data_IF_437562634034
#
_entry.id   IF_437562634034
#
_cell.length_a   1.000
_cell.length_b   1.000
_cell.length_c   1.000
_cell.angle_alpha   90.00
_cell.angle_beta   90.00
_cell.angle_gamma   90.00
#
_symmetry.space_group_name_H-M   'P 1'
#
loop_
_entity.id
_entity.type
_entity.pdbx_description
1 polymer ?
#
# COMPACT_ATOMS: atom_id res chain seq x y z
N UNK A 1 -19.52 -1.15 -30.14
CA UNK A 1 -18.57 -0.19 -29.48
C UNK A 1 -17.02 -0.78 -29.15
N UNK A 2 -16.03 0.29 -29.57
CA UNK A 2 -15.21 -0.07 -28.92
C UNK A 2 -14.86 -0.08 -27.47
N UNK A 3 -14.08 -1.08 -27.06
CA UNK A 3 -13.83 -0.94 -25.17
C UNK A 3 -13.05 0.42 -25.17
N UNK A 4 -13.74 1.34 -24.36
CA UNK A 4 -13.10 2.55 -23.58
C UNK A 4 -11.79 2.16 -23.13
N UNK A 5 -12.17 0.81 -22.32
CA UNK A 5 -10.85 0.79 -21.26
C UNK A 5 -10.54 -0.65 -21.14
N UNK A 6 -9.14 -1.20 -21.05
CA UNK A 6 -8.93 -3.00 -21.18
C UNK A 6 -9.54 -3.24 -20.10
N UNK A 7 -10.13 -3.19 -18.86
CA UNK A 7 -11.11 -3.45 -17.83
C UNK A 7 -12.29 -3.91 -18.60
N UNK A 8 -12.79 -3.47 -19.27
CA UNK A 8 -13.49 -3.88 -20.14
C UNK A 8 -13.94 -5.39 -21.06
N UNK A 9 -12.71 -5.55 -21.42
CA UNK A 9 -12.06 -6.97 -22.30
C UNK A 9 -13.24 -7.90 -21.66
N UNK A 10 -13.60 -8.70 -22.35
CA UNK A 10 -14.44 -9.54 -21.77
C UNK A 10 -13.72 -10.70 -21.49
N UNK A 11 -12.26 -10.81 -22.25
CA UNK A 11 -11.21 -12.97 -21.87
C UNK A 11 -10.69 -11.82 -20.39
N UNK A 12 -9.68 -11.11 -20.41
CA UNK A 12 -9.27 -10.39 -19.14
C UNK A 12 -10.51 -10.46 -17.75
N UNK A 13 -11.80 -10.01 -18.13
CA UNK A 13 -12.72 -10.45 -17.32
C UNK A 13 -13.38 -11.81 -16.42
N UNK A 14 -13.28 -12.70 -17.38
CA UNK A 14 -13.48 -14.05 -17.45
C UNK A 14 -12.20 -14.31 -16.84
N UNK A 15 -10.61 -14.45 -17.23
CA UNK A 15 -9.97 -14.55 -16.56
C UNK A 15 -9.68 -14.13 -15.02
N UNK A 16 -10.01 -13.09 -14.74
CA UNK A 16 -9.94 -12.25 -13.46
C UNK A 16 -10.93 -12.81 -12.44
N UNK A 17 -12.16 -13.32 -12.94
CA UNK A 17 -13.30 -13.92 -12.14
C UNK A 17 -12.62 -15.68 -11.75
N UNK A 18 -12.27 -16.23 -12.66
CA UNK A 18 -11.81 -17.14 -12.60
C UNK A 18 -10.89 -17.27 -11.24
N UNK A 19 -10.22 -16.20 -11.19
CA UNK A 19 -8.98 -15.93 -10.23
C UNK A 19 -9.82 -15.36 -9.10
N UNK A 20 -11.22 -15.33 -8.66
CA UNK A 20 -11.66 -14.72 -7.35
C UNK A 20 -11.81 -13.00 -7.88
N UNK A 21 -11.64 -12.58 -8.78
CA UNK A 21 -11.66 -10.54 -8.74
C UNK A 21 -13.00 -10.62 -9.39
N UNK A 22 -13.48 -9.31 -8.79
CA UNK A 22 -14.73 -8.90 -9.16
C UNK A 22 -14.75 -7.56 -9.68
N UNK A 23 -15.17 -7.39 -10.90
CA UNK A 23 -14.51 -5.61 -11.43
C UNK A 23 -15.53 -4.78 -10.48
N UNK A 24 -14.95 -3.48 -9.95
CA UNK A 24 -15.35 -2.46 -8.88
C UNK A 24 -15.11 -1.20 -10.19
N UNK A 25 -15.95 -0.43 -10.59
CA UNK A 25 -15.95 0.55 -11.13
C UNK A 25 -15.26 0.56 -13.08
N UNK A 26 -14.20 1.33 -12.58
CA UNK A 26 -13.76 1.41 -14.22
C UNK A 26 -12.67 0.87 -14.22
N UNK A 27 -11.57 0.99 -13.27
CA UNK A 27 -10.47 0.56 -13.23
C UNK A 27 -9.86 -0.55 -12.39
N UNK A 28 -11.00 -1.17 -11.01
CA UNK A 28 -10.36 -2.00 -10.16
C UNK A 28 -10.79 -3.10 -10.60
N UNK A 29 -10.24 -4.33 -10.26
CA UNK A 29 -10.73 -5.64 -9.72
C UNK A 29 -10.44 -5.97 -8.25
N UNK A 30 -11.37 -6.20 -7.67
CA UNK A 30 -11.16 -6.62 -6.20
C UNK A 30 -11.19 -8.22 -6.00
N UNK A 31 -11.07 -8.89 -4.53
CA UNK A 31 -10.61 -9.77 -4.41
C UNK A 31 -11.17 -10.02 -2.80
N UNK A 32 -11.81 -10.56 -2.06
CA UNK A 32 -11.78 -10.48 -0.78
C UNK A 32 -11.35 -11.47 -0.38
N UNK A 33 -10.60 -11.86 0.94
CA UNK A 33 -9.85 -12.95 1.66
C UNK A 33 -9.65 -12.90 3.03
N UNK A 34 -10.79 -13.22 3.64
CA UNK A 34 -10.80 -13.12 4.90
C UNK A 34 -10.85 -11.55 5.36
N UNK A 35 -9.96 -11.42 6.62
CA UNK A 35 -9.91 -9.52 7.39
C UNK A 35 -9.30 -8.92 5.58
N UNK A 36 -8.84 -9.59 4.96
CA UNK A 36 -8.09 -8.90 3.41
C UNK A 36 -9.15 -8.31 2.48
N UNK A 37 -8.70 -7.21 1.47
CA UNK A 37 -8.65 -7.15 0.61
C UNK A 37 -7.84 -7.03 -0.49
N UNK A 38 -7.70 -7.45 -1.42
CA UNK A 38 -6.51 -7.82 -2.74
C UNK A 38 -7.37 -6.60 -3.68
N UNK A 39 -6.59 -6.07 -4.41
CA UNK A 39 -7.18 -5.19 -4.94
C UNK A 39 -5.96 -5.34 -6.56
N UNK A 40 -6.32 -5.20 -7.91
CA UNK A 40 -5.66 -4.92 -8.94
C UNK A 40 -5.95 -3.71 -9.51
N UNK A 41 -5.70 -2.08 -9.17
CA UNK A 41 -6.03 -0.95 -10.24
C UNK A 41 -5.06 -1.29 -11.20
N UNK A 42 -6.21 -0.91 -12.17
CA UNK A 42 -5.47 -0.76 -13.47
C UNK A 42 -5.78 1.21 -13.83
N UNK A 43 -4.65 1.48 -13.62
CA UNK A 43 -4.44 3.27 -13.89
C UNK A 43 -4.18 3.39 -14.99
N UNK A 44 -4.65 3.77 -15.90
CA UNK A 44 -4.33 4.57 -17.03
C UNK A 44 -4.12 6.17 -17.13
N UNK A 45 -2.93 6.93 -18.18
CA UNK A 45 -2.95 8.20 -17.91
C UNK A 45 -3.48 8.16 -19.62
N UNK A 46 -3.81 9.36 -20.10
CA UNK A 46 -3.84 9.31 -22.02
C UNK A 46 -2.64 10.37 -21.88
N UNK A 47 -1.71 9.44 -22.62
CA UNK A 47 -0.57 10.29 -23.16
C UNK A 47 -0.78 10.68 -24.44
N UNK A 48 -1.51 10.12 -25.24
CA UNK A 48 -1.69 11.10 -26.48
C UNK A 48 -3.03 11.24 -26.64
N UNK A 49 -3.56 11.55 -27.83
CA UNK A 49 -5.20 11.99 -28.42
C UNK A 49 -5.95 10.59 -28.49
N UNK A 50 -5.07 9.22 -28.76
CA UNK A 50 -5.22 7.78 -29.94
C UNK A 50 -4.41 6.72 -28.59
N UNK A 51 -4.17 7.35 -27.79
CA UNK A 51 -3.33 5.95 -26.94
C UNK A 51 -3.37 6.26 -25.59
N UNK A 52 -3.52 5.10 -24.38
CA UNK A 52 -3.52 4.88 -23.14
C UNK A 52 -1.97 4.03 -22.59
N UNK A 53 -1.93 4.63 -21.90
CA UNK A 53 -0.73 3.80 -20.93
C UNK A 53 -1.31 3.29 -19.60
N UNK A 54 -0.89 1.94 -19.71
CA UNK A 54 -1.49 1.30 -18.38
C UNK A 54 -0.61 0.48 -17.59
N UNK A 55 -0.90 0.97 -16.44
CA UNK A 55 -0.36 0.92 -15.29
C UNK A 55 -1.39 -0.01 -14.22
N UNK A 56 -0.89 -1.53 -13.77
CA UNK A 56 -1.53 -2.24 -12.56
C UNK A 56 -0.96 -2.54 -11.02
N UNK A 57 -1.55 -1.40 -10.37
CA UNK A 57 -1.18 -1.91 -8.85
C UNK A 57 -1.87 -2.82 -8.09
N UNK A 58 -0.42 -3.51 -8.17
CA UNK A 58 -1.63 -4.65 -7.20
C UNK A 58 -1.41 -4.36 -6.09
N UNK A 59 -2.66 -4.54 -4.83
CA UNK A 59 -2.59 -3.85 -3.82
C UNK A 59 -2.92 -5.15 -2.63
N UNK A 60 -2.84 -4.65 -1.36
CA UNK A 60 -3.30 -5.35 -0.11
C UNK A 60 -3.90 -4.75 0.86
N UNK A 61 -5.20 -4.65 1.55
CA UNK A 61 -5.58 -3.71 2.85
C UNK A 61 -6.10 -4.86 3.55
N UNK A 62 -5.73 -4.42 4.86
CA UNK A 62 -6.51 -5.39 6.01
C UNK A 62 -7.62 -4.45 6.81
N UNK A 63 -8.69 -4.77 6.46
CA UNK A 63 -9.57 -4.11 7.05
C UNK A 63 -9.62 -4.10 8.89
N UNK A 64 -9.58 -4.75 9.63
CA UNK A 64 -9.17 -4.43 11.25
C UNK A 64 -8.16 -3.38 11.31
N UNK A 65 -7.06 -2.95 10.22
CA UNK A 65 -6.03 -2.10 10.74
C UNK A 65 -6.78 -1.41 9.79
N UNK A 66 -7.74 -0.95 8.96
CA UNK A 66 -7.94 0.46 8.71
C UNK A 66 -8.72 0.77 9.69
N UNK A 67 -9.81 0.23 10.24
CA UNK A 67 -10.52 0.45 11.64
C UNK A 67 -9.78 1.05 12.72
N UNK A 68 -8.39 0.44 13.23
CA UNK A 68 -7.66 0.77 14.06
C UNK A 68 -7.21 2.05 13.73
N UNK A 69 -6.70 2.39 12.94
CA UNK A 69 -6.38 3.77 11.69
C UNK A 69 -7.29 4.91 11.80
N UNK A 70 -8.29 4.53 11.83
CA UNK A 70 -9.63 5.41 11.72
C UNK A 70 -9.46 5.64 13.21
N UNK A 71 -9.67 4.92 14.06
CA UNK A 71 -10.27 4.75 15.45
C UNK A 71 -8.88 5.36 16.41
N UNK A 72 -7.95 5.53 16.15
CA UNK A 72 -6.48 6.62 16.70
C UNK A 72 -6.47 7.64 15.93
N UNK A 73 -7.05 7.63 14.58
CA UNK A 73 -7.08 9.37 14.09
C UNK A 73 -5.87 9.30 13.51
N UNK A 74 -4.86 8.38 13.50
CA UNK A 74 -3.18 8.24 12.84
C UNK A 74 -4.02 7.66 11.33
N UNK A 75 -3.19 8.37 10.68
CA UNK A 75 -3.65 8.32 8.86
C UNK A 75 -2.43 7.57 8.82
N UNK A 76 -2.46 6.35 8.95
CA UNK A 76 -1.25 5.55 7.80
C UNK A 76 -2.21 4.53 6.97
N UNK A 77 -1.89 4.68 5.52
CA UNK A 77 -2.66 4.04 4.88
C UNK A 77 -2.70 2.67 5.15
N UNK A 78 -3.82 1.88 5.37
CA UNK A 78 -4.60 0.42 5.68
C UNK A 78 -3.75 -0.54 4.51
N UNK A 79 -2.88 -0.15 3.90
CA UNK A 79 -3.18 -1.26 2.40
C UNK A 79 -1.50 -0.65 2.11
N UNK A 80 -1.13 -1.71 0.98
CA UNK A 80 0.29 -1.71 0.89
C UNK A 80 -0.11 -1.91 -0.72
N UNK A 81 0.51 -1.33 -1.70
CA UNK A 81 0.58 -1.34 -3.22
C UNK A 81 1.91 -1.23 -3.53
N UNK A 82 2.15 -1.69 -5.00
CA UNK A 82 3.20 -2.26 -5.78
C UNK A 82 2.92 -1.90 -7.08
N UNK A 83 3.61 -1.07 -8.26
CA UNK A 83 3.41 -1.59 -9.57
C UNK A 83 3.57 -2.76 -9.83
N UNK A 84 3.14 -3.53 -10.73
CA UNK A 84 3.23 -4.89 -10.81
C UNK A 84 4.73 -5.48 -11.47
N UNK A 85 5.84 -4.59 -12.04
CA UNK A 85 6.58 -4.63 -12.80
C UNK A 85 7.88 -4.77 -11.81
N UNK A 86 8.00 -4.47 -9.97
CA UNK A 86 8.68 -4.67 -9.14
C UNK A 86 8.38 -5.53 -8.26
N UNK A 87 7.05 -6.92 -8.79
CA UNK A 87 6.83 -8.12 -8.62
C UNK A 87 7.96 -9.41 -9.43
N UNK A 88 8.09 -8.73 -10.51
CA UNK A 88 8.63 -8.88 -11.29
C UNK A 88 10.39 -9.52 -11.23
N UNK A 89 10.87 -10.23 -11.62
CA UNK A 89 12.43 -10.28 -11.53
C UNK A 89 13.72 -9.14 -12.19
N UNK A 90 13.23 -8.19 -12.73
CA UNK A 90 13.70 -7.30 -13.59
C UNK A 90 13.22 -5.82 -12.45
N UNK A 91 12.41 -6.15 -11.68
CA UNK A 91 12.17 -5.62 -10.39
C UNK A 91 12.26 -3.90 -10.75
N UNK A 92 11.56 -3.51 -11.62
CA UNK A 92 11.40 -2.27 -12.47
C UNK A 92 9.74 -1.93 -12.69
N UNK A 93 9.55 -0.49 -12.87
CA UNK A 93 8.22 0.00 -13.13
C UNK A 93 7.97 -0.68 -14.26
N UNK A 94 6.67 -1.11 -14.57
CA UNK A 94 5.89 -1.70 -15.70
C UNK A 94 4.80 -0.96 -16.01
N UNK A 95 4.83 -0.75 -17.27
CA UNK A 95 3.49 -0.32 -18.38
C UNK A 95 3.13 -0.91 -19.19
N UNK A 96 2.15 -0.75 -19.74
CA UNK A 96 1.75 -1.38 -21.01
C UNK A 96 0.79 -0.27 -22.07
N UNK A 97 1.37 -0.08 -23.21
CA UNK A 97 1.36 1.23 -23.86
C UNK A 97 -0.21 0.52 -25.03
N UNK A 98 -1.29 0.81 -24.74
CA UNK A 98 -2.31 0.23 -25.85
C UNK A 98 -2.71 1.27 -26.72
N UNK A 99 -2.88 1.41 -28.04
CA UNK A 99 -2.98 2.71 -29.30
C UNK A 99 -4.71 1.95 -29.40
N UNK A 100 -5.58 3.12 -29.72
CA UNK A 100 -6.54 3.20 -30.07
C UNK A 100 -6.69 2.44 -31.74
N UNK A 101 -5.99 2.60 -32.63
CA UNK A 101 -6.13 1.94 -33.69
C UNK A 101 -5.42 0.43 -33.46
N UNK A 102 -5.27 0.24 -32.80
CA UNK A 102 -4.47 -1.12 -32.89
C UNK A 102 -5.27 -2.39 -33.04
N UNK A 103 -5.06 -3.27 -34.25
CA UNK A 103 -5.26 -4.13 -34.60
C UNK A 103 -5.52 -5.39 -33.23
N UNK A 104 -6.41 -6.16 -33.60
CA UNK A 104 -7.20 -6.84 -32.46
C UNK A 104 -6.49 -8.00 -31.68
N UNK A 105 -5.42 -8.30 -32.22
CA UNK A 105 -4.87 -9.51 -32.33
C UNK A 105 -3.16 -8.76 -31.31
N UNK A 106 -3.05 -7.47 -31.70
CA UNK A 106 -2.02 -6.95 -30.96
C UNK A 106 -2.75 -6.90 -29.76
N UNK A 107 -3.97 -6.05 -29.36
CA UNK A 107 -4.61 -5.96 -28.28
C UNK A 107 -4.82 -7.12 -27.35
N UNK A 108 -4.76 -8.21 -28.03
CA UNK A 108 -5.01 -9.59 -27.14
C UNK A 108 -3.87 -10.22 -26.71
N UNK A 109 -2.80 -10.06 -27.19
CA UNK A 109 -0.82 -9.92 -26.84
C UNK A 109 -0.79 -9.36 -25.99
N UNK A 110 -1.07 -7.81 -25.73
CA UNK A 110 -1.36 -7.12 -24.41
C UNK A 110 -2.02 -7.65 -23.14
N UNK A 111 -3.41 -7.88 -23.56
CA UNK A 111 -4.19 -8.46 -22.79
C UNK A 111 -3.17 -10.03 -21.79
N UNK A 112 -2.76 -11.10 -22.81
CA UNK A 112 -2.72 -11.82 -22.63
C UNK A 112 -1.13 -11.72 -21.71
N UNK A 113 -0.21 -11.28 -22.01
CA UNK A 113 0.84 -10.40 -21.28
C UNK A 113 0.45 -9.95 -20.09
N UNK A 114 -0.30 -8.99 -19.96
CA UNK A 114 -1.12 -8.58 -18.63
C UNK A 114 -1.92 -9.83 -17.51
N UNK A 115 -2.29 -10.80 -18.60
CA UNK A 115 -2.85 -11.75 -17.59
C UNK A 115 -1.90 -12.92 -16.82
N UNK A 116 -0.60 -13.01 -17.74
CA UNK A 116 0.41 -13.68 -17.34
C UNK A 116 1.63 -13.17 -16.14
N UNK A 117 1.26 -11.59 -15.93
CA UNK A 117 2.35 -11.19 -15.12
C UNK A 117 1.02 -11.13 -13.79
N UNK A 118 -0.04 -10.83 -14.03
CA UNK A 118 -0.82 -11.10 -12.66
C UNK A 118 -0.56 -12.60 -12.42
N UNK A 119 -1.19 -13.35 -13.14
CA UNK A 119 -0.91 -15.18 -12.39
C UNK A 119 0.57 -15.36 -11.88
N UNK A 120 1.30 -14.79 -12.67
CA UNK A 120 2.66 -15.56 -12.30
C UNK A 120 3.31 -14.68 -10.95
N UNK A 121 3.15 -13.27 -11.07
CA UNK A 121 3.64 -12.39 -9.91
C UNK A 121 2.46 -11.92 -8.89
N UNK A 122 1.77 -11.12 -9.33
CA UNK A 122 0.67 -10.43 -8.48
C UNK A 122 -0.27 -11.64 -7.81
N UNK A 123 -1.01 -12.17 -7.99
CA UNK A 123 -1.36 -13.55 -7.62
C UNK A 123 -0.56 -14.43 -6.35
N UNK A 124 1.00 -14.99 -6.90
CA UNK A 124 1.41 -15.23 -5.76
C UNK A 124 1.62 -14.23 -4.53
N UNK A 125 2.43 -13.08 -4.42
CA UNK A 125 2.16 -11.67 -4.05
C UNK A 125 1.19 -11.58 -2.47
N UNK A 126 -0.11 -11.27 -3.58
CA UNK A 126 -1.49 -11.24 -2.69
C UNK A 126 -1.90 -12.36 -2.48
N UNK A 127 -1.63 -13.71 -2.18
CA UNK A 127 -2.08 -14.58 -1.48
C UNK A 127 -0.97 -14.42 -0.12
N UNK A 128 0.42 -14.86 -0.11
CA UNK A 128 1.01 -14.42 0.42
C UNK A 128 1.20 -13.43 1.51
N UNK A 129 1.15 -12.02 1.08
CA UNK A 129 0.80 -11.48 2.27
C UNK A 129 -0.62 -10.58 2.75
N UNK A 130 -1.43 -11.46 2.18
CA UNK A 130 -3.27 -11.79 2.70
C UNK A 130 -2.86 -12.77 4.17
N UNK A 131 -1.92 -12.35 4.77
CA UNK A 131 -1.54 -13.25 6.08
C UNK A 131 -1.07 -12.39 6.85
N UNK A 132 -1.11 -12.37 8.02
CA UNK A 132 -1.24 -11.38 9.04
C UNK A 132 0.65 -11.66 9.35
N UNK A 133 0.91 -12.89 9.36
CA UNK A 133 1.96 -13.99 9.92
C UNK A 133 3.00 -13.37 8.78
N UNK A 134 2.84 -13.80 7.25
CA UNK A 134 3.96 -13.39 6.19
C UNK A 134 3.75 -11.83 5.65
N UNK A 135 2.74 -11.44 6.24
CA UNK A 135 3.20 -9.89 6.56
C UNK A 135 3.88 -9.16 7.32
N UNK A 136 3.73 -9.54 8.64
CA UNK A 136 4.97 -9.19 9.82
C UNK A 136 6.06 -9.69 9.32
N UNK A 137 6.29 -10.69 8.62
CA UNK A 137 7.79 -11.44 8.61
C UNK A 137 8.21 -10.67 7.16
N UNK A 138 7.53 -10.59 5.91
CA UNK A 138 7.78 -9.55 5.16
C UNK A 138 8.22 -8.19 5.52
N UNK A 139 7.79 -7.24 6.53
CA UNK A 139 7.96 -6.13 7.09
C UNK A 139 9.65 -6.08 7.57
N UNK A 140 9.70 -7.53 8.84
CA UNK A 140 10.52 -7.40 9.89
C UNK A 140 11.69 -7.79 8.22
N UNK A 141 12.08 -8.52 7.67
CA UNK A 141 13.12 -8.64 6.84
C UNK A 141 13.30 -7.74 5.62
N UNK A 142 12.71 -6.51 5.59
CA UNK A 142 12.80 -5.16 5.54
C UNK A 142 12.27 -4.98 4.07
N UNK A 143 11.23 -5.98 3.58
CA UNK A 143 10.35 -5.79 1.96
C UNK A 143 10.10 -4.34 1.42
N UNK A 144 11.13 -4.04 0.72
CA UNK A 144 10.91 -2.73 0.74
C UNK A 144 9.21 -1.91 0.04
N UNK A 145 8.40 -3.31 -0.39
CA UNK A 145 7.18 -2.47 -0.50
C UNK A 145 6.37 -2.90 0.66
N UNK A 146 6.40 -2.99 1.77
CA UNK A 146 5.58 -3.66 2.82
C UNK A 146 6.44 -2.48 3.91
N UNK A 147 7.50 -2.08 4.30
CA UNK A 147 7.95 -1.64 5.24
C UNK A 147 7.98 0.39 5.02
N UNK A 148 7.08 0.34 3.76
CA UNK A 148 6.31 2.29 4.54
C UNK A 148 5.68 2.28 5.49
N UNK A 149 5.77 2.98 6.39
CA UNK A 149 5.19 3.80 7.28
C UNK A 149 5.42 2.74 8.53
N UNK A 150 6.38 1.55 8.64
CA UNK A 150 6.13 0.31 8.63
C UNK A 150 6.54 0.40 10.87
N UNK A 151 6.83 1.48 11.26
CA UNK A 151 7.03 2.06 12.45
C UNK A 151 5.62 2.51 13.00
N UNK A 152 4.46 2.79 12.32
CA UNK A 152 3.13 2.94 12.59
C UNK A 152 2.23 1.53 12.65
N UNK A 153 2.63 0.98 11.25
CA UNK A 153 1.71 -0.33 10.95
C UNK A 153 1.90 -1.37 11.48
N UNK A 154 3.61 -1.95 11.99
CA UNK A 154 3.74 -3.08 12.43
C UNK A 154 3.67 -3.59 14.32
N UNK A 155 3.26 -2.13 14.94
CA UNK A 155 3.08 -2.23 16.24
C UNK A 155 1.44 -2.67 16.16
N UNK A 156 0.65 -2.35 15.45
CA UNK A 156 -0.94 -2.71 15.01
C UNK A 156 -1.04 -4.07 14.61
N UNK A 157 -0.20 -4.52 13.38
CA UNK A 157 -0.22 -6.13 12.96
C UNK A 157 0.45 -6.89 14.34
N UNK A 158 1.75 -6.70 14.98
CA UNK A 158 1.32 -7.47 16.12
C UNK A 158 0.46 -7.74 17.07
N UNK A 159 -0.29 -6.71 17.39
CA UNK A 159 -1.46 -6.21 18.06
C UNK A 159 -2.64 -7.42 17.73
N UNK A 160 -2.91 -7.09 15.97
CA UNK A 160 -3.70 -8.24 15.37
C UNK A 160 -3.36 -9.56 15.49
N UNK A 161 -2.24 -9.71 15.47
CA UNK A 161 -1.57 -11.22 15.75
C UNK A 161 -1.68 -11.80 17.35
N UNK A 162 -2.04 -10.91 18.10
CA UNK A 162 -1.57 -11.43 19.57
C UNK A 162 -0.91 -11.28 20.42
N UNK A 163 0.12 -10.40 19.89
CA UNK A 163 2.04 -10.65 19.89
C UNK A 163 1.97 -8.83 20.68
N UNK A 164 1.11 -8.71 21.90
CA UNK A 164 1.08 -7.73 22.72
C UNK A 164 2.49 -6.75 23.33
N UNK A 165 3.16 -7.85 24.03
CA UNK A 165 4.55 -7.63 24.47
C UNK A 165 5.28 -6.84 23.38
N UNK A 166 5.49 -7.43 22.37
CA UNK A 166 6.11 -7.68 20.99
C UNK A 166 5.78 -6.15 20.62
N UNK A 167 4.16 -5.56 19.95
CA UNK A 167 3.84 -4.42 20.04
C UNK A 167 4.55 -3.25 20.80
N UNK A 168 4.31 -3.72 22.26
CA UNK A 168 4.84 -2.95 23.38
C UNK A 168 5.69 -2.09 23.08
N UNK A 169 6.78 -3.36 23.10
CA UNK A 169 8.29 -3.23 22.78
C UNK A 169 8.79 -2.30 22.08
N UNK A 170 8.06 -3.01 20.23
CA UNK A 170 8.40 -1.76 19.22
C UNK A 170 8.36 -0.40 19.42
N UNK A 171 7.38 -0.10 20.04
CA UNK A 171 6.61 1.00 20.07
C UNK A 171 7.67 1.77 20.94
N UNK A 172 7.89 1.24 21.96
CA UNK A 172 8.65 1.57 22.98
C UNK A 172 10.11 2.03 22.75
N UNK A 173 10.62 0.98 21.36
CA UNK A 173 11.66 1.99 20.84
C UNK A 173 11.55 2.78 19.89
N UNK A 174 10.84 2.62 18.88
CA UNK A 174 10.84 3.59 18.05
C UNK A 174 10.50 5.32 18.95
N UNK A 175 9.29 5.59 19.99
CA UNK A 175 9.51 6.43 20.58
C UNK A 175 10.84 6.94 20.78
N UNK A 176 11.86 6.03 21.19
CA UNK A 176 13.42 6.52 21.94
C UNK A 176 13.93 7.07 21.09
N UNK A 177 13.72 6.21 19.69
CA UNK A 177 14.53 7.22 18.35
C UNK A 177 13.96 8.43 18.39
N UNK A 178 12.68 8.61 18.16
CA UNK A 178 12.16 10.10 17.81
C UNK A 178 12.24 11.20 19.15
N UNK A 179 12.13 10.63 20.42
CA UNK A 179 12.79 11.46 21.34
C UNK A 179 13.66 11.55 21.35
N UNK A 180 15.27 10.97 20.87
CA UNK A 180 16.33 11.50 20.72
C UNK A 180 16.41 12.54 19.52
N UNK A 181 15.50 12.03 18.46
CA UNK A 181 16.05 13.50 17.27
C UNK A 181 15.20 14.49 17.63
N UNK A 182 14.48 14.25 18.15
CA UNK A 182 13.44 15.92 18.88
C UNK A 182 14.53 16.61 20.10
N UNK A 183 14.92 15.88 20.82
CA UNK A 183 16.15 16.47 21.43
C UNK A 183 16.99 16.73 21.26
N UNK A 184 17.70 16.39 20.06
CA UNK A 184 18.73 16.98 19.10
C UNK A 184 17.89 18.31 18.82
N UNK A 185 17.96 19.47 19.39
CA UNK A 185 17.44 20.84 18.67
C UNK A 185 18.61 20.58 18.02
N UNK A 186 18.45 21.04 17.04
CA UNK A 186 18.73 21.35 15.47
C UNK A 186 19.14 23.30 15.25
N UNK A 187 20.36 23.18 16.13
CA UNK A 187 20.69 24.62 16.22
C UNK A 187 20.34 25.90 15.04
N UNK A 188 20.83 24.81 13.85
CA UNK A 188 20.58 25.45 12.59
C UNK A 188 18.88 25.61 11.98
N UNK A 189 17.92 24.66 12.63
CA UNK A 189 16.77 25.38 11.95
C UNK A 189 15.92 26.46 12.50
N UNK A 190 15.74 27.20 11.39
CA UNK A 190 15.96 28.61 11.58
C UNK A 190 14.56 29.12 12.27
N UNK A 191 14.75 29.75 13.60
CA UNK A 191 13.22 30.34 14.24
C UNK A 191 12.99 31.37 13.30
N UNK A 192 12.87 31.57 12.04
CA UNK A 192 12.20 32.73 11.26
C UNK A 192 11.49 31.75 10.38
N UNK A 193 11.56 30.57 10.26
CA UNK A 193 10.75 29.52 9.24
C UNK A 193 9.60 29.14 10.51
N UNK A 194 10.04 28.98 12.04
CA UNK A 194 8.62 28.54 12.76
C UNK A 194 7.85 29.93 12.97
N UNK A 195 8.49 31.04 13.15
CA UNK A 195 7.66 31.82 12.96
C UNK A 195 6.68 32.60 12.15
N UNK A 196 7.56 32.52 10.83
CA UNK A 196 6.96 32.68 9.59
C UNK A 196 5.45 31.56 9.23
N UNK A 197 5.91 30.33 9.56
CA UNK A 197 4.54 29.23 9.73
C UNK A 197 4.19 29.05 11.41
N UNK A 198 3.99 30.52 11.61
CA UNK A 198 3.08 30.37 13.34
C UNK A 198 3.24 29.24 13.60
N UNK A 199 4.71 28.72 13.84
CA UNK A 199 4.82 27.29 14.46
C UNK A 199 5.45 27.46 16.09
N UNK A 200 5.12 26.70 17.35
CA UNK A 200 6.23 26.53 18.01
C UNK A 200 7.27 25.41 18.01
N UNK A 201 6.72 24.42 17.88
CA UNK A 201 7.45 23.27 17.63
C UNK A 201 8.15 22.78 16.25
N UNK A 202 9.61 22.33 16.42
CA UNK A 202 10.35 21.66 15.16
C UNK A 202 9.61 21.03 14.18
N UNK A 203 10.09 20.25 13.48
CA UNK A 203 9.44 19.11 12.80
C UNK A 203 9.50 17.91 13.65
N UNK A 204 10.99 17.58 13.96
CA UNK A 204 10.92 16.76 14.85
C UNK A 204 10.40 16.52 16.15
N UNK A 205 9.85 17.63 16.36
CA UNK A 205 9.06 17.44 18.15
C UNK A 205 7.86 17.20 17.51
N UNK A 206 7.61 17.50 16.59
CA UNK A 206 6.08 17.36 16.14
C UNK A 206 5.75 16.03 15.77
N UNK A 207 6.41 15.48 15.26
CA UNK A 207 6.53 14.04 15.23
C UNK A 207 6.70 13.27 15.99
N UNK A 208 7.63 13.24 17.04
CA UNK A 208 7.95 12.59 18.41
C UNK A 208 6.61 13.09 18.93
N UNK A 209 5.85 13.92 18.85
CA UNK A 209 4.17 14.44 19.81
C UNK A 209 2.72 13.09 18.65
N UNK A 210 3.08 13.42 17.62
CA UNK A 210 2.04 12.69 17.05
C UNK A 210 2.73 11.69 16.81
N UNK A 211 3.72 10.76 17.01
CA UNK A 211 3.71 9.19 17.51
C UNK A 211 3.87 8.49 19.04
N UNK A 212 3.93 10.20 19.93
CA UNK A 212 3.37 9.69 21.23
C UNK A 212 1.93 9.40 21.25
N UNK A 213 0.99 10.66 20.56
CA UNK A 213 -0.22 10.24 20.71
C UNK A 213 -0.59 9.10 20.86
N UNK A 214 -0.30 8.36 18.77
CA UNK A 214 -0.62 6.49 18.71
C UNK A 214 -0.33 6.06 19.68
N UNK A 215 1.21 6.02 19.98
CA UNK A 215 1.58 4.86 21.12
C UNK A 215 0.23 4.45 22.34
N UNK A 216 -0.12 5.51 22.69
CA UNK A 216 -1.00 5.81 24.16
C UNK A 216 -2.56 5.57 23.44
N UNK A 217 -2.52 5.89 22.29
CA UNK A 217 -4.35 5.15 21.61
C UNK A 217 -4.02 4.03 21.40
N UNK A 218 -2.87 3.42 20.91
CA UNK A 218 -2.84 1.85 20.77
C UNK A 218 -2.57 0.80 22.07
N UNK A 219 -1.59 1.53 23.21
CA UNK A 219 -1.64 0.92 24.27
C UNK A 219 -3.41 0.85 25.20
N UNK A 220 -3.96 2.02 24.74
CA UNK A 220 -5.73 1.98 25.06
C UNK A 220 -6.02 0.97 24.99
N UNK A 221 -6.00 0.17 23.20
CA UNK A 221 -6.60 -1.05 22.70
C UNK A 221 -6.05 -2.13 22.79
N UNK A 222 -5.25 -2.47 23.48
CA UNK A 222 -4.49 -3.82 24.62
C UNK A 222 -4.40 -3.60 26.17
N UNK A 223 -4.58 -3.03 26.51
CA UNK A 223 -5.09 -2.40 28.13
C UNK A 223 -7.04 -3.01 28.22
N UNK A 224 -7.70 -3.17 26.96
CA UNK A 224 -9.56 -3.13 27.11
C UNK A 224 -9.28 -4.28 26.56
#
# INVERSE_FOLDING_TARGET
MAQKYITYNDFLCNKLSLLGFKRKGQHDFIRKCDDFTQTLSFIHSVTQSHSRDYTILVSIRNSQMEKIGHDTEVYFGGGWSVNIGYLTPCENYKEWFVENSAPNDVRQEIIDDIISNIETYAIPFLNKYSDIKELIHGIEEGNRFLSFQSEYKLPILYYLNGEYDLAVAYMNEALKRKSTKAAKVDDDYPRELLEKNERSNTPQQREYDDYKEFVDKVKSLIAG
#
